data_IF_341818121473
#
_entry.id   IF_341818121473
#
_cell.length_a   1.000
_cell.length_b   1.000
_cell.length_c   1.000
_cell.angle_alpha   90.00
_cell.angle_beta   90.00
_cell.angle_gamma   90.00
#
_symmetry.space_group_name_H-M   'P 1'
#
loop_
_entity.id
_entity.type
_entity.pdbx_description
1 polymer ?
#
# COMPACT_ATOMS: atom_id res chain seq x y z
N UNK A 1 30.88 14.64 -7.08
CA UNK A 1 30.71 13.70 -8.33
C UNK A 1 29.56 15.09 -9.68
N UNK A 2 29.96 14.97 -11.03
CA UNK A 2 29.52 15.78 -11.67
C UNK A 2 27.59 15.74 -11.97
N UNK A 3 27.28 14.99 -11.59
CA UNK A 3 26.27 14.96 -11.73
C UNK A 3 24.75 15.60 -9.93
N UNK A 4 25.80 15.98 -9.21
CA UNK A 4 25.16 17.38 -8.27
C UNK A 4 25.24 18.39 -8.35
N UNK A 5 25.71 18.40 -9.77
CA UNK A 5 25.57 19.88 -9.84
C UNK A 5 24.71 20.66 -11.70
N UNK A 6 23.58 18.93 -11.84
CA UNK A 6 22.50 19.42 -12.75
C UNK A 6 21.16 19.80 -11.89
N UNK A 7 21.42 21.13 -11.76
CA UNK A 7 20.24 21.66 -11.12
C UNK A 7 19.12 22.22 -12.21
N UNK A 8 17.97 23.27 -11.78
CA UNK A 8 17.69 23.69 -12.42
C UNK A 8 17.88 24.86 -12.26
N UNK A 9 17.89 25.50 -13.51
CA UNK A 9 18.66 27.15 -13.94
C UNK A 9 17.80 28.23 -13.10
N UNK A 10 18.62 29.27 -12.49
CA UNK A 10 18.09 30.38 -11.97
C UNK A 10 16.97 31.12 -13.20
N UNK A 11 15.73 31.21 -12.47
CA UNK A 11 14.63 31.71 -13.73
C UNK A 11 13.87 30.49 -14.46
N UNK A 12 14.40 29.30 -14.69
CA UNK A 12 13.70 28.28 -15.51
C UNK A 12 11.50 28.96 -15.19
N UNK A 13 11.14 28.84 -16.00
CA UNK A 13 9.35 28.84 -16.34
C UNK A 13 9.00 27.38 -16.14
N UNK A 14 7.81 27.34 -15.63
CA UNK A 14 7.18 25.94 -15.25
C UNK A 14 5.46 26.51 -16.52
N UNK A 15 4.98 25.41 -17.24
CA UNK A 15 3.65 25.52 -17.38
C UNK A 15 2.64 25.73 -15.97
N UNK A 16 2.97 24.81 -15.05
CA UNK A 16 2.21 24.65 -14.23
C UNK A 16 2.93 24.54 -12.36
N UNK A 17 2.74 25.12 -11.39
CA UNK A 17 3.36 25.14 -10.22
C UNK A 17 2.44 24.70 -9.00
N UNK A 18 2.58 23.33 -8.76
CA UNK A 18 1.72 23.18 -7.27
C UNK A 18 2.36 22.67 -6.11
N UNK A 19 2.16 23.43 -5.09
CA UNK A 19 2.95 23.50 -3.85
C UNK A 19 1.94 22.84 -2.80
N UNK A 20 2.98 22.11 -1.98
CA UNK A 20 1.75 20.78 -0.89
C UNK A 20 3.11 21.13 0.00
N UNK A 21 2.02 20.66 0.97
CA UNK A 21 2.68 21.01 2.43
C UNK A 21 2.36 19.87 2.57
N UNK A 22 4.15 19.27 3.38
CA UNK A 22 3.99 18.04 3.51
C UNK A 22 3.61 17.54 5.01
N UNK A 23 3.54 18.12 5.89
CA UNK A 23 2.78 18.18 7.47
C UNK A 23 1.25 17.71 7.27
N UNK A 24 0.62 18.33 5.82
CA UNK A 24 -0.83 18.50 5.82
C UNK A 24 -1.23 17.01 5.15
N UNK A 25 0.02 16.61 4.79
CA UNK A 25 -0.79 14.89 4.19
C UNK A 25 -0.70 13.87 5.59
N UNK A 26 -1.88 12.98 5.36
CA UNK A 26 -2.36 12.18 6.13
C UNK A 26 -1.80 11.11 5.50
N UNK A 27 -1.92 9.95 6.67
CA UNK A 27 -1.59 8.56 5.70
C UNK A 27 -2.67 8.08 5.47
N UNK A 28 -2.31 7.65 3.43
CA UNK A 28 -3.28 7.42 2.69
C UNK A 28 -3.44 6.11 2.11
N UNK A 29 -4.68 5.97 1.65
CA UNK A 29 -4.79 4.99 0.50
C UNK A 29 -6.15 5.23 0.16
N UNK A 30 -5.59 3.59 -1.60
CA UNK A 30 -7.06 3.44 -2.19
C UNK A 30 -7.71 2.99 -2.15
N UNK A 31 -9.01 3.96 -2.39
CA UNK A 31 -10.57 3.29 -2.30
C UNK A 31 -11.02 2.55 -3.01
N UNK A 32 -10.68 3.24 -4.45
CA UNK A 32 -11.14 2.53 -5.80
C UNK A 32 -9.83 1.47 -6.48
N UNK A 33 -9.89 1.71 -7.92
CA UNK A 33 -9.34 0.51 -9.02
C UNK A 33 -7.95 1.44 -9.38
N UNK A 34 -7.89 2.66 -9.15
CA UNK A 34 -6.77 3.31 -9.86
C UNK A 34 -6.19 4.39 -8.87
N UNK A 35 -4.68 4.54 -9.29
CA UNK A 35 -3.94 5.26 -7.77
C UNK A 35 -4.52 6.85 -7.70
N UNK A 36 -4.92 7.22 -8.61
CA UNK A 36 -5.81 8.40 -8.24
C UNK A 36 -7.11 8.44 -7.42
N UNK A 37 -8.01 7.59 -7.39
CA UNK A 37 -8.74 7.19 -6.06
C UNK A 37 -8.51 6.97 -4.84
N UNK A 38 -8.02 7.80 -4.41
CA UNK A 38 -6.97 8.09 -2.83
C UNK A 38 -7.46 8.74 -2.22
N UNK A 39 -7.76 8.56 -0.87
CA UNK A 39 -8.47 9.48 0.37
C UNK A 39 -7.32 8.93 1.53
N UNK A 40 -7.29 10.25 2.29
CA UNK A 40 -6.79 9.61 3.80
C UNK A 40 -7.27 8.96 4.58
N UNK A 41 -7.11 7.94 5.51
CA UNK A 41 -7.19 6.42 5.94
C UNK A 41 -8.37 6.64 7.00
N UNK A 42 -8.49 8.05 7.48
CA UNK A 42 -9.64 8.59 8.31
C UNK A 42 -10.56 8.79 7.31
N UNK A 43 -10.49 9.31 6.05
CA UNK A 43 -11.71 10.06 5.42
C UNK A 43 -12.47 9.09 4.78
N UNK A 44 -14.17 9.37 4.74
CA UNK A 44 -15.02 8.88 4.35
C UNK A 44 -14.71 8.29 3.24
N UNK A 45 -14.98 6.81 2.90
CA UNK A 45 -15.44 6.52 1.15
C UNK A 45 -16.00 7.66 0.84
N UNK A 46 -15.94 8.35 -0.98
CA UNK A 46 -16.79 9.29 -1.58
C UNK A 46 -17.94 8.62 -2.18
N UNK A 47 -19.03 8.95 -2.30
CA UNK A 47 -20.56 8.86 -2.77
C UNK A 47 -20.60 9.18 -3.73
N UNK A 48 -20.42 8.04 -4.82
CA UNK A 48 -20.39 8.81 -6.34
C UNK A 48 -21.43 9.66 -6.62
N UNK A 49 -22.61 9.82 -6.31
CA UNK A 49 -23.61 11.37 -6.33
C UNK A 49 -22.74 12.20 -6.45
N UNK A 50 -22.07 12.23 -5.56
CA UNK A 50 -21.15 13.51 -4.96
C UNK A 50 -19.88 14.38 -6.20
N UNK A 51 -19.72 13.41 -7.48
CA UNK A 51 -18.83 13.92 -8.16
C UNK A 51 -20.20 14.39 -9.27
N UNK A 52 -19.32 15.48 -9.55
CA UNK A 52 -20.24 16.57 -10.85
C UNK A 52 -19.90 16.09 -12.35
N UNK A 53 -19.06 15.57 -12.75
CA UNK A 53 -18.70 14.99 -13.73
C UNK A 53 -19.56 13.40 -14.07
N UNK A 54 -20.17 13.23 -15.21
CA UNK A 54 -20.47 12.11 -15.47
C UNK A 54 -19.30 11.11 -15.60
N UNK A 55 -18.34 11.07 -16.06
CA UNK A 55 -17.15 10.28 -16.20
C UNK A 55 -16.41 9.52 -14.85
N UNK A 56 -16.28 10.91 -13.64
CA UNK A 56 -15.95 10.37 -12.53
C UNK A 56 -17.30 9.60 -11.41
N UNK A 57 -18.49 10.01 -11.74
CA UNK A 57 -19.33 9.43 -11.33
C UNK A 57 -19.41 8.09 -11.30
N UNK A 58 -19.52 7.56 -12.78
CA UNK A 58 -19.18 6.49 -13.53
C UNK A 58 -18.39 5.28 -13.19
N UNK A 59 -17.02 5.99 -12.83
CA UNK A 59 -15.86 5.64 -13.01
C UNK A 59 -15.68 5.15 -11.45
N UNK A 60 -16.75 5.90 -9.85
CA UNK A 60 -16.29 5.53 -9.08
C UNK A 60 -17.70 4.63 -8.98
N UNK A 61 -18.63 4.77 -9.31
CA UNK A 61 -19.90 3.70 -8.91
C UNK A 61 -19.23 1.99 -9.35
N UNK A 62 -18.73 1.95 -10.47
CA UNK A 62 -17.94 0.80 -11.11
C UNK A 62 -16.76 0.67 -10.40
N UNK A 63 -15.87 1.36 -9.15
CA UNK A 63 -14.88 1.10 -8.44
C UNK A 63 -15.31 0.43 -7.27
N UNK A 64 -16.50 0.72 -6.67
CA UNK A 64 -17.19 0.52 -5.35
C UNK A 64 -17.79 -0.61 -5.45
N UNK A 65 -18.41 -1.13 -6.77
CA UNK A 65 -19.07 -2.16 -7.04
C UNK A 65 -17.89 -3.51 -7.16
N UNK A 66 -16.28 -3.10 -7.56
CA UNK A 66 -15.71 -4.01 -7.53
C UNK A 66 -14.42 -4.32 -6.48
N UNK A 67 -14.95 -3.26 -5.64
CA UNK A 67 -13.85 -3.11 -4.42
C UNK A 67 -15.14 -3.56 -3.23
N UNK A 68 -16.13 -4.03 -3.77
CA UNK A 68 -17.20 -4.27 -2.74
C UNK A 68 -17.51 -3.63 -1.62
N UNK A 69 -17.31 -1.97 -1.85
CA UNK A 69 -17.10 -0.79 -0.31
C UNK A 69 -18.52 -0.28 -0.96
N UNK A 70 -18.88 0.43 0.63
CA UNK A 70 -19.96 1.18 0.64
C UNK A 70 -19.78 2.94 1.06
N UNK A 71 -20.01 3.75 0.08
CA UNK A 71 -19.96 5.09 0.41
C UNK A 71 -20.47 5.23 2.07
N UNK A 72 -19.53 6.62 2.16
CA UNK A 72 -19.25 7.40 3.62
C UNK A 72 -19.00 6.21 5.02
N UNK A 73 -18.43 5.54 4.70
CA UNK A 73 -18.10 4.81 6.03
C UNK A 73 -15.99 4.68 5.34
N UNK A 74 -15.22 5.07 6.78
CA UNK A 74 -13.83 5.22 6.45
C UNK A 74 -13.09 3.50 6.05
N UNK A 75 -11.87 3.42 5.60
CA UNK A 75 -11.41 2.35 5.13
C UNK A 75 -10.95 1.74 6.50
N UNK A 76 -10.72 2.29 7.03
CA UNK A 76 -10.30 1.88 8.99
C UNK A 76 -11.38 0.57 9.32
N UNK A 77 -12.76 1.10 8.91
CA UNK A 77 -13.57 0.15 8.85
C UNK A 77 -13.40 -0.99 7.89
N UNK A 78 -13.13 -1.98 7.28
CA UNK A 78 -12.62 -2.12 6.52
C UNK A 78 -11.59 -3.13 6.21
N UNK A 79 -12.55 -4.60 6.84
CA UNK A 79 -11.12 -5.60 6.76
C UNK A 79 -10.55 -6.26 5.74
N UNK A 80 -9.00 -6.78 6.23
CA UNK A 80 -8.69 -7.17 4.97
C UNK A 80 -8.09 -8.80 5.13
N UNK A 81 -7.86 -9.69 4.10
CA UNK A 81 -7.37 -11.05 4.18
C UNK A 81 -6.44 -10.92 3.60
N UNK A 82 -5.46 -9.91 3.24
CA UNK A 82 -4.00 -10.33 2.17
C UNK A 82 -3.03 -9.06 2.67
N UNK A 83 -1.95 -9.11 3.25
CA UNK A 83 -1.01 -8.08 3.03
C UNK A 83 0.42 -8.05 2.26
N UNK A 84 0.30 -7.48 1.24
CA UNK A 84 1.69 -7.28 0.39
C UNK A 84 2.83 -6.51 0.59
N UNK A 85 3.78 -6.61 1.92
CA UNK A 85 5.23 -5.53 1.87
C UNK A 85 6.13 -6.17 0.69
N UNK A 86 5.83 -5.39 -0.83
CA UNK A 86 6.78 -5.64 -1.48
C UNK A 86 6.75 -5.02 -3.02
N UNK A 87 7.98 -4.36 -3.64
CA UNK A 87 7.48 -3.80 -5.07
C UNK A 87 9.22 -3.11 -5.23
N UNK A 88 9.09 -2.71 -6.66
CA UNK A 88 10.39 -2.45 -6.91
C UNK A 88 10.33 -0.73 -6.79
N UNK A 89 9.15 -0.20 -6.02
CA UNK A 89 8.66 1.27 -5.87
C UNK A 89 8.97 1.15 -4.09
N UNK A 90 8.25 0.00 -3.16
CA UNK A 90 7.99 0.47 -1.51
C UNK A 90 9.15 -1.18 -1.05
N UNK A 91 10.01 -1.48 -1.71
CA UNK A 91 11.03 -2.33 -0.50
C UNK A 91 12.59 -2.18 -0.84
N UNK A 92 12.89 -1.05 -0.44
CA UNK A 92 14.47 -0.74 -0.25
C UNK A 92 14.19 -1.01 1.22
N UNK A 93 15.82 -0.36 2.31
CA UNK A 93 15.97 -1.26 3.11
C UNK A 93 15.17 -0.05 4.25
N UNK A 94 14.85 0.99 3.91
CA UNK A 94 14.13 1.80 4.84
C UNK A 94 12.64 1.60 4.86
N UNK A 95 12.05 1.17 3.93
CA UNK A 95 10.55 0.44 3.86
C UNK A 95 10.73 -0.26 4.57
N UNK A 96 11.35 -1.30 4.61
CA UNK A 96 11.47 -2.95 5.51
C UNK A 96 11.39 -2.52 6.92
N UNK A 97 12.14 -1.37 7.13
CA UNK A 97 12.75 -0.83 8.53
C UNK A 97 11.40 -0.31 9.24
N UNK A 98 10.37 0.37 8.23
CA UNK A 98 9.37 1.11 8.46
C UNK A 98 8.29 0.37 8.98
N UNK A 99 8.08 -1.01 7.73
CA UNK A 99 7.26 -2.32 8.66
C UNK A 99 7.78 -2.46 9.68
N UNK A 100 8.65 -2.88 9.52
CA UNK A 100 9.19 -3.82 10.67
C UNK A 100 8.95 -3.14 12.29
N UNK A 101 9.20 -1.74 12.51
CA UNK A 101 9.00 -0.97 13.89
C UNK A 101 7.33 -1.35 13.95
N UNK A 102 6.93 -1.31 13.24
CA UNK A 102 4.99 -1.93 13.42
C UNK A 102 4.80 -3.55 13.76
N UNK A 103 6.27 -4.06 13.29
CA UNK A 103 5.46 -5.45 13.49
C UNK A 103 6.19 -6.17 14.74
N UNK A 104 7.38 -5.50 14.81
CA UNK A 104 8.13 -6.01 16.40
C UNK A 104 7.16 -5.82 17.50
N UNK A 105 7.14 -7.32 18.46
CA UNK A 105 6.38 -7.63 18.98
C UNK A 105 4.99 -7.67 19.15
N UNK A 106 4.24 -7.32 17.90
CA UNK A 106 3.09 -7.90 17.58
C UNK A 106 3.05 -9.01 16.39
N UNK A 107 1.79 -9.50 16.28
CA UNK A 107 1.34 -10.83 15.61
C UNK A 107 0.18 -10.41 13.98
N UNK A 108 0.94 -11.05 12.98
CA UNK A 108 -0.52 -10.83 12.27
C UNK A 108 -1.39 -11.30 13.03
N UNK A 109 -2.97 -10.53 12.63
CA UNK A 109 -4.29 -10.83 12.78
C UNK A 109 -4.95 -12.15 12.51
N UNK A 110 -5.51 -13.02 13.23
CA UNK A 110 -6.40 -14.18 12.64
C UNK A 110 -6.64 -14.40 11.36
N UNK A 111 -6.60 -15.02 9.98
CA UNK A 111 -7.44 -14.78 9.19
C UNK A 111 -6.38 -14.16 8.05
N UNK A 112 -5.67 -13.26 8.73
CA UNK A 112 -4.56 -12.87 7.37
C UNK A 112 -3.56 -13.35 7.09
N UNK A 113 -3.23 -13.14 6.03
CA UNK A 113 -2.07 -13.82 5.36
C UNK A 113 -0.96 -12.42 4.89
N UNK A 114 0.12 -12.37 5.41
CA UNK A 114 0.87 -11.56 5.40
C UNK A 114 2.56 -11.80 4.97
N UNK A 115 2.76 -11.16 3.49
CA UNK A 115 4.27 -11.41 2.72
C UNK A 115 5.07 -10.25 2.93
N UNK A 116 6.47 -10.43 3.11
CA UNK A 116 7.19 -9.53 3.02
C UNK A 116 8.32 -10.81 1.79
N UNK A 117 8.52 -9.27 0.51
CA UNK A 117 8.97 -9.80 -0.33
C UNK A 117 10.21 -8.06 -0.45
N UNK A 118 11.77 -8.62 -0.28
CA UNK A 118 12.90 -7.71 -0.66
C UNK A 118 12.88 -7.40 -1.84
N UNK A 119 13.20 -6.05 -1.95
CA UNK A 119 13.41 -5.39 -3.72
C UNK A 119 14.45 -5.94 -3.99
N UNK A 120 15.55 -6.44 -3.67
CA UNK A 120 16.31 -7.35 -4.29
C UNK A 120 17.22 -8.11 -3.22
N UNK A 121 18.12 -9.02 -3.90
CA UNK A 121 19.28 -9.76 -3.06
C UNK A 121 19.46 -8.83 -2.04
N UNK A 122 20.76 -7.64 -2.31
CA UNK A 122 21.66 -6.89 -1.28
C UNK A 122 20.51 -6.35 -0.47
N UNK A 123 19.15 -5.76 -0.65
CA UNK A 123 18.50 -5.37 0.64
C UNK A 123 17.86 -6.48 1.01
N UNK A 124 17.46 -7.98 0.74
CA UNK A 124 17.27 -8.89 1.75
C UNK A 124 18.52 -9.12 2.37
N UNK A 125 20.08 -9.51 2.28
CA UNK A 125 20.95 -9.46 2.95
C UNK A 125 21.19 -8.35 3.93
N UNK A 126 21.03 -7.46 3.24
CA UNK A 126 21.12 -6.11 4.31
C UNK A 126 19.84 -6.15 5.47
N UNK A 127 18.92 -6.85 5.16
CA UNK A 127 17.44 -6.84 6.19
C UNK A 127 17.52 -8.01 7.07
N UNK A 128 18.38 -8.86 6.88
CA UNK A 128 18.79 -10.42 7.14
C UNK A 128 19.60 -9.99 8.16
N UNK A 129 21.12 -9.47 7.86
CA UNK A 129 22.26 -8.92 8.65
C UNK A 129 21.73 -7.81 9.48
N UNK A 130 20.72 -6.87 9.32
CA UNK A 130 20.22 -5.76 10.63
C UNK A 130 18.83 -7.01 11.73
N UNK A 131 18.68 -8.43 10.83
CA UNK A 131 17.70 -9.41 11.87
C UNK A 131 15.90 -8.24 11.48
N UNK A 132 15.89 -8.00 10.78
CA UNK A 132 14.33 -7.31 10.24
C UNK A 132 13.98 -8.51 9.39
N UNK A 133 14.35 -9.60 9.06
CA UNK A 133 13.43 -10.90 8.74
C UNK A 133 13.18 -11.31 9.72
N UNK A 134 13.69 -11.70 11.08
CA UNK A 134 13.54 -12.67 12.32
C UNK A 134 11.80 -11.77 12.64
N UNK A 135 11.90 -10.15 12.90
CA UNK A 135 10.95 -9.44 13.56
C UNK A 135 9.94 -9.74 12.23
N UNK A 136 10.18 -10.10 11.33
CA UNK A 136 8.57 -10.27 10.37
C UNK A 136 8.28 -11.79 10.47
N UNK A 137 9.00 -12.66 10.82
CA UNK A 137 9.12 -14.19 10.88
C UNK A 137 8.26 -14.23 12.16
N UNK A 138 8.75 -13.40 13.20
CA UNK A 138 7.93 -14.03 14.36
C UNK A 138 6.55 -13.11 15.17
N UNK A 139 6.09 -11.99 13.75
CA UNK A 139 5.03 -11.44 13.90
C UNK A 139 4.11 -12.52 13.32
N UNK A 140 4.49 -13.45 12.36
CA UNK A 140 4.13 -14.57 11.02
C UNK A 140 4.36 -13.91 9.99
N UNK A 141 4.70 -12.76 9.41
CA UNK A 141 5.02 -12.53 8.13
C UNK A 141 5.20 -13.61 7.47
N UNK A 142 5.33 -14.29 6.07
CA UNK A 142 5.89 -14.68 5.23
C UNK A 142 7.05 -14.35 4.21
N UNK A 143 8.08 -14.78 5.10
CA UNK A 143 9.54 -13.68 4.39
C UNK A 143 9.83 -14.32 3.34
N UNK A 144 10.02 -13.86 2.43
CA UNK A 144 10.03 -14.79 0.41
C UNK A 144 11.73 -14.10 0.04
N UNK A 145 11.74 -14.64 -0.87
CA UNK A 145 13.25 -14.08 -1.98
C UNK A 145 12.48 -12.93 -2.59
N UNK A 146 13.51 -12.02 -2.82
CA UNK A 146 13.78 -11.05 -3.78
C UNK A 146 12.92 -11.50 -5.25
N UNK A 147 11.70 -10.27 -5.50
CA UNK A 147 11.37 -10.48 -6.72
C UNK A 147 9.77 -10.02 -7.65
N UNK A 148 9.28 -9.77 -7.90
CA UNK A 148 8.03 -9.15 -7.99
C UNK A 148 6.94 -9.70 -7.86
N UNK A 149 6.68 -11.37 -7.11
CA UNK A 149 5.79 -11.79 -6.37
C UNK A 149 4.40 -10.91 -6.90
N UNK A 150 3.51 -10.84 -6.19
CA UNK A 150 2.17 -10.57 -5.93
C UNK A 150 2.44 -9.18 -6.76
N UNK A 151 3.20 -8.27 -6.64
CA UNK A 151 2.72 -7.35 -7.44
C UNK A 151 2.84 -7.28 -9.06
N UNK A 152 2.81 -8.61 -9.18
CA UNK A 152 2.34 -9.19 -10.55
C UNK A 152 1.64 -9.76 -10.86
N UNK A 153 1.26 -10.54 -9.51
CA UNK A 153 0.63 -12.08 -9.47
C UNK A 153 1.43 -12.66 -10.11
N UNK A 154 2.43 -13.07 -9.58
CA UNK A 154 3.92 -14.16 -10.20
C UNK A 154 3.44 -14.89 -9.22
N UNK A 155 3.89 -16.43 -9.46
CA UNK A 155 3.81 -17.80 -8.67
C UNK A 155 2.84 -17.86 -7.96
N UNK A 156 2.54 -18.40 -7.05
CA UNK A 156 1.52 -18.95 -5.97
C UNK A 156 1.17 -17.16 -4.96
N UNK A 157 1.59 -16.44 -5.30
CA UNK A 157 1.59 -14.94 -4.31
C UNK A 157 0.56 -14.35 -5.28
N UNK A 158 -0.58 -14.39 -5.54
CA UNK A 158 -2.05 -13.96 -5.55
C UNK A 158 -3.33 -14.05 -5.33
N UNK A 159 -4.03 -12.82 -5.30
CA UNK A 159 -5.20 -12.61 -4.68
C UNK A 159 -6.39 -14.02 -5.39
N UNK A 160 -7.03 -14.28 -4.61
CA UNK A 160 -8.60 -14.88 -5.12
C UNK A 160 -9.33 -13.86 -5.37
N UNK A 161 -10.87 -14.51 -6.05
CA UNK A 161 -11.71 -13.57 -6.22
C UNK A 161 -12.86 -12.99 -4.64
N UNK A 162 -12.26 -11.80 -4.55
CA UNK A 162 -13.36 -11.47 -3.35
C UNK A 162 -11.97 -11.18 -2.52
N UNK A 163 -10.89 -11.36 -2.76
CA UNK A 163 -10.00 -10.94 -1.56
C UNK A 163 -9.63 -9.89 -1.93
N UNK A 164 -9.55 -9.43 -0.28
CA UNK A 164 -8.68 -7.86 -0.22
C UNK A 164 -7.48 -8.02 0.60
N UNK A 165 -6.67 -6.97 -0.30
CA UNK A 165 -5.14 -7.03 -0.43
C UNK A 165 -4.96 -5.48 0.22
N UNK A 166 -3.99 -5.08 1.43
CA UNK A 166 -3.46 -4.16 1.49
C UNK A 166 -1.69 -3.95 1.19
N UNK A 167 -1.68 -3.28 0.07
CA UNK A 167 -0.65 -3.43 -0.86
C UNK A 167 0.34 -2.61 -1.42
N UNK A 168 1.80 -2.66 -0.71
CA UNK A 168 2.93 -1.58 -0.98
C UNK A 168 3.37 -2.02 -2.70
N UNK A 169 2.35 -2.33 -3.73
CA UNK A 169 2.60 -2.21 -4.94
C UNK A 169 2.40 -0.52 -5.37
N UNK A 170 2.51 -0.25 -6.50
CA UNK A 170 2.07 1.39 -7.23
C UNK A 170 0.83 1.34 -8.13
N UNK A 171 0.36 -0.16 -8.52
CA UNK A 171 -0.80 -0.31 -9.40
C UNK A 171 -1.95 -1.40 -8.92
N UNK A 172 -3.00 -1.23 -8.62
CA UNK A 172 -4.52 -1.64 -7.87
C UNK A 172 -5.31 -1.78 -9.44
N UNK A 173 -5.55 -1.49 -9.93
CA UNK A 173 -6.34 -1.92 -11.48
C UNK A 173 -7.25 -3.71 -11.70
N UNK A 174 -7.76 -3.47 -12.23
CA UNK A 174 -8.69 -5.02 -11.84
C UNK A 174 -8.09 -6.03 -12.06
N UNK A 175 -7.78 -6.90 -11.61
CA UNK A 175 -6.91 -8.40 -11.87
C UNK A 175 -5.57 -8.27 -11.66
N UNK A 176 -5.17 -6.98 -11.00
CA UNK A 176 -3.65 -6.63 -10.75
C UNK A 176 -2.96 -7.81 -10.12
N UNK A 177 -3.59 -8.03 -9.11
CA UNK A 177 -2.81 -8.78 -8.25
C UNK A 177 -3.15 -10.43 -7.96
N UNK A 178 -4.29 -10.95 -8.74
CA UNK A 178 -5.00 -11.98 -9.40
C UNK A 178 -6.93 -11.29 -10.00
N UNK A 179 -7.11 -12.10 -10.31
CA UNK A 179 -8.16 -11.74 -11.14
C UNK A 179 -9.55 -12.04 -10.40
N UNK A 180 -9.95 -10.83 -10.11
CA UNK A 180 -11.52 -10.32 -8.69
C UNK A 180 -10.81 -9.90 -7.28
N UNK A 181 -8.88 -9.95 -7.13
CA UNK A 181 -8.87 -9.44 -6.20
C UNK A 181 -8.82 -7.93 -5.96
N UNK A 182 -9.01 -7.49 -4.69
CA UNK A 182 -9.52 -6.30 -4.34
C UNK A 182 -8.23 -5.44 -3.77
N UNK A 183 -7.59 -4.73 -4.37
CA UNK A 183 -5.96 -4.24 -4.11
C UNK A 183 -6.02 -2.67 -3.55
N UNK A 184 -5.73 -2.51 -2.65
CA UNK A 184 -5.29 -0.94 -1.85
C UNK A 184 -3.65 -0.65 -1.62
N UNK A 185 -3.51 0.02 -2.40
CA UNK A 185 -2.71 0.69 -2.31
C UNK A 185 -1.95 1.69 -1.17
N UNK A 186 -0.92 1.55 -0.23
CA UNK A 186 -0.55 1.85 1.00
C UNK A 186 1.01 1.91 1.09
N UNK A 187 1.44 2.30 2.21
CA UNK A 187 2.93 2.77 2.36
C UNK A 187 2.99 1.80 3.30
N UNK A 188 4.68 1.39 3.48
CA UNK A 188 4.68 0.00 3.86
C UNK A 188 4.79 0.03 5.84
N UNK A 189 4.37 0.62 6.55
CA UNK A 189 3.72 1.13 7.56
C UNK A 189 2.77 0.79 7.70
N UNK A 190 1.64 1.75 6.68
CA UNK A 190 0.34 1.18 6.71
C UNK A 190 -0.38 -0.56 6.46
N UNK A 191 0.96 -0.90 5.82
CA UNK A 191 0.56 -2.41 4.91
C UNK A 191 0.86 -2.85 6.29
N UNK A 192 1.75 -2.83 7.00
CA UNK A 192 2.31 -3.96 8.97
C UNK A 192 1.66 -3.59 9.63
N UNK A 193 0.74 -2.48 9.88
CA UNK A 193 -0.30 -1.97 10.65
C UNK A 193 -1.24 -2.91 10.18
N UNK A 194 -1.65 -2.61 8.79
CA UNK A 194 -3.05 -3.38 8.62
C UNK A 194 -3.09 -4.90 8.53
N UNK A 195 -1.28 -5.46 8.83
CA UNK A 195 -1.40 -6.93 8.97
C UNK A 195 -1.63 -7.76 10.53
N UNK A 196 -1.60 -6.41 11.52
CA UNK A 196 -1.36 -6.73 12.82
C UNK A 196 -2.64 -6.09 13.74
N UNK A 197 -3.46 -5.45 12.82
CA UNK A 197 -4.78 -5.18 12.71
C UNK A 197 -6.05 -6.36 12.59
N UNK A 198 -6.17 -6.49 11.15
CA UNK A 198 -6.74 -7.03 10.23
C UNK A 198 -7.53 -6.18 9.46
N UNK A 199 -7.34 -4.50 9.49
CA UNK A 199 -8.16 -3.78 8.85
C UNK A 199 -6.92 -2.40 8.49
N UNK A 200 -7.08 -1.54 7.75
CA UNK A 200 -6.26 0.04 7.40
C UNK A 200 -6.84 0.44 8.62
N UNK A 201 -5.63 0.87 9.23
CA UNK A 201 -5.49 1.79 10.69
C UNK A 201 -4.70 3.16 10.58
N UNK A 202 -4.73 4.09 10.99
CA UNK A 202 -4.07 5.46 10.91
C UNK A 202 -2.90 5.03 11.89
N UNK A 203 -1.51 4.81 11.08
CA UNK A 203 -0.36 4.06 11.40
C UNK A 203 0.68 5.48 12.70
N UNK A 204 -0.30 6.38 12.65
CA UNK A 204 -0.09 7.61 14.08
C UNK A 204 -0.83 6.85 15.13
N UNK A 205 -1.20 6.18 15.24
CA UNK A 205 -2.09 5.56 16.11
C UNK A 205 -1.62 4.56 16.95
N UNK A 206 -0.63 3.52 15.91
CA UNK A 206 -0.23 2.67 16.20
C UNK A 206 1.46 2.88 16.64
N UNK A 207 1.14 2.98 18.26
CA UNK A 207 2.53 2.85 19.47
C UNK A 207 3.28 1.32 19.05
#
# INVERSE_FOLDING_TARGET
AYWKTLQTDEGATFDTVVTLQAEEISPQVTWGTNPGQVISVNDNIPDPASFADPVERASAEKALAYMGLKPGIPLTEVTIDKVFIGSCTNSRIEDLRAAAEIAKGRKVAPGVQALVVPGSGPVKAQAEAEGLDKIFIEAGFEWRLPGCSMCLAMNNDRLNPGERCASTSNRNFEGRQGRGGRTHLVSPAMAAAAAVTGHFADIRNIK
#
